data_IF_063952735660
#
_entry.id   IF_063952735660
#
_cell.length_a   1.000
_cell.length_b   1.000
_cell.length_c   1.000
_cell.angle_alpha   90.00
_cell.angle_beta   90.00
_cell.angle_gamma   90.00
#
_symmetry.space_group_name_H-M   'P 1'
#
loop_
_entity.id
_entity.type
_entity.pdbx_description
1 polymer ?
#
# COMPACT_ATOMS: atom_id res chain seq x y z
N UNK A 1 -9.37 -5.77 -0.21
CA UNK A 1 -10.12 -4.51 -1.41
C UNK A 1 -10.05 -2.94 -0.68
N UNK A 2 -10.63 -2.20 -0.87
CA UNK A 2 -10.65 -1.23 -0.28
C UNK A 2 -11.91 -0.14 -1.10
N UNK A 3 -12.84 -0.58 -0.16
CA UNK A 3 -14.50 -0.12 -0.53
C UNK A 3 -14.42 1.84 0.53
N UNK A 4 -15.18 2.43 -0.25
CA UNK A 4 -15.59 3.16 0.08
C UNK A 4 -16.82 3.80 0.11
N UNK A 5 -17.87 4.46 1.11
CA UNK A 5 -19.53 5.09 0.74
C UNK A 5 -18.71 6.64 0.94
N UNK A 6 -19.69 7.56 0.08
CA UNK A 6 -19.43 8.58 -0.11
C UNK A 6 -20.28 9.20 0.96
N UNK A 7 -20.07 9.90 1.61
CA UNK A 7 -21.10 10.90 2.70
C UNK A 7 -21.87 11.93 1.79
N UNK A 8 -22.95 12.55 2.75
CA UNK A 8 -24.27 13.10 2.07
C UNK A 8 -24.44 14.32 1.46
N UNK A 9 -22.85 15.34 1.40
CA UNK A 9 -22.15 16.53 1.59
C UNK A 9 -21.13 16.32 0.98
N UNK A 10 -20.32 15.14 0.40
CA UNK A 10 -18.86 15.42 0.31
C UNK A 10 -18.77 15.51 -1.22
N UNK A 11 -17.69 16.25 -1.64
CA UNK A 11 -17.03 16.91 -2.78
C UNK A 11 -16.11 15.88 -3.31
N UNK A 12 -16.74 15.55 -4.79
CA UNK A 12 -16.02 14.29 -5.33
C UNK A 12 -14.40 14.24 -5.08
N UNK A 13 -13.53 15.08 -4.99
CA UNK A 13 -12.01 15.13 -4.69
C UNK A 13 -11.98 14.57 -3.48
N UNK A 14 -12.58 15.03 -2.14
CA UNK A 14 -12.70 14.31 -1.10
C UNK A 14 -12.42 12.84 -1.40
N UNK A 15 -13.26 12.42 -1.85
CA UNK A 15 -14.49 10.57 -1.98
C UNK A 15 -13.12 10.10 -2.51
N UNK A 16 -12.54 10.88 -3.55
CA UNK A 16 -10.92 10.33 -4.63
C UNK A 16 -10.02 10.00 -3.76
N UNK A 17 -9.52 11.39 -3.06
CA UNK A 17 -8.69 10.95 -1.70
C UNK A 17 -8.82 10.37 -1.16
N UNK A 18 -9.73 10.20 -0.01
CA UNK A 18 -10.10 8.82 0.39
C UNK A 18 -9.42 7.36 0.01
N UNK A 19 -10.26 7.24 -1.12
CA UNK A 19 -10.56 6.22 -1.82
C UNK A 19 -8.78 5.90 -1.95
N UNK A 20 -7.94 6.42 -2.67
CA UNK A 20 -6.82 6.60 -2.87
C UNK A 20 -5.58 6.65 -1.14
N UNK A 21 -6.04 6.88 -0.61
CA UNK A 21 -5.73 6.75 0.96
C UNK A 21 -5.70 5.31 1.07
N UNK A 22 -6.73 4.55 1.13
CA UNK A 22 -7.70 3.52 1.62
C UNK A 22 -6.97 2.56 0.65
N UNK A 23 -7.19 2.49 -0.55
CA UNK A 23 -6.01 1.89 -1.83
C UNK A 23 -4.67 1.41 -1.04
N UNK A 24 -3.52 2.49 -0.96
CA UNK A 24 -2.65 2.43 -0.61
C UNK A 24 -2.59 2.12 0.74
N UNK A 25 -3.26 2.39 1.94
CA UNK A 25 -3.28 1.49 3.41
C UNK A 25 -3.65 0.24 3.07
N UNK A 26 -4.32 -0.42 2.08
CA UNK A 26 -4.73 -1.90 1.64
C UNK A 26 -3.86 -2.90 1.38
N UNK A 27 -1.97 -1.83 0.82
CA UNK A 27 -1.24 -2.24 -0.19
C UNK A 27 -1.14 -3.04 -1.52
N UNK A 28 -2.43 -2.60 -1.97
CA UNK A 28 -3.01 -3.06 -3.09
C UNK A 28 -1.96 -3.47 -4.04
N UNK A 29 -1.37 -2.13 -4.09
CA UNK A 29 -0.26 -1.88 -5.46
C UNK A 29 1.10 -2.67 -4.72
N UNK A 30 1.98 -2.93 -3.72
CA UNK A 30 2.55 -3.86 -3.55
C UNK A 30 2.58 -5.40 -4.11
N UNK A 31 1.23 -5.56 -3.45
CA UNK A 31 0.19 -7.15 -3.77
C UNK A 31 0.21 -7.22 -4.91
N UNK A 32 -0.01 -6.28 -5.74
CA UNK A 32 -0.25 -6.41 -7.38
C UNK A 32 1.44 -6.87 -7.78
N UNK A 33 2.27 -5.82 -7.31
CA UNK A 33 3.87 -5.57 -7.96
C UNK A 33 4.28 -7.38 -7.71
N UNK A 34 3.72 -7.77 -6.78
CA UNK A 34 4.65 -8.91 -6.28
C UNK A 34 4.17 -10.39 -6.73
N UNK A 35 3.18 -10.26 -6.98
CA UNK A 35 1.90 -11.37 -7.92
C UNK A 35 2.26 -11.03 -9.40
N UNK A 36 2.91 -10.47 -10.19
CA UNK A 36 2.80 -9.88 -11.77
C UNK A 36 4.12 -11.26 -11.98
N UNK A 37 5.13 -11.50 -11.64
CA UNK A 37 5.45 -12.53 -11.81
C UNK A 37 5.87 -13.60 -11.15
N UNK A 38 6.79 -14.82 -10.89
CA UNK A 38 7.09 -15.55 -9.79
C UNK A 38 8.51 -15.27 -8.93
N UNK A 39 8.53 -14.85 -7.84
CA UNK A 39 9.62 -14.89 -7.38
C UNK A 39 10.58 -15.64 -6.69
N UNK A 40 11.56 -16.34 -6.66
CA UNK A 40 12.31 -17.30 -6.14
C UNK A 40 12.34 -16.73 -4.30
N UNK A 41 12.82 -17.99 -3.77
CA UNK A 41 12.60 -17.97 -2.11
C UNK A 41 13.41 -16.74 -1.39
N UNK A 42 14.78 -16.69 -2.18
CA UNK A 42 15.77 -15.99 -1.86
C UNK A 42 15.61 -14.15 -2.44
N UNK A 43 14.26 -13.77 -3.66
CA UNK A 43 14.03 -12.31 -3.81
C UNK A 43 12.71 -12.52 -2.88
N UNK A 44 12.38 -13.39 -2.61
CA UNK A 44 11.29 -13.06 -1.37
C UNK A 44 11.38 -12.43 -0.11
N UNK A 45 12.76 -13.63 0.22
CA UNK A 45 13.44 -12.84 1.03
C UNK A 45 14.25 -11.59 1.02
N UNK A 46 14.68 -11.24 0.16
CA UNK A 46 15.78 -10.04 0.18
C UNK A 46 14.48 -8.54 -0.14
N UNK A 47 13.60 -8.56 -0.58
CA UNK A 47 12.36 -7.86 -0.50
C UNK A 47 11.44 -7.72 0.76
N UNK A 48 11.58 -8.71 1.74
CA UNK A 48 11.00 -8.45 3.19
C UNK A 48 12.04 -8.31 4.18
N UNK A 49 13.38 -8.27 3.79
CA UNK A 49 14.25 -7.22 4.38
C UNK A 49 14.38 -5.61 4.12
N UNK A 50 14.43 -5.74 3.06
CA UNK A 50 14.41 -3.94 2.42
C UNK A 50 12.85 -3.67 2.54
N UNK A 51 11.68 -3.95 2.55
CA UNK A 51 10.53 -3.57 3.24
C UNK A 51 10.80 -3.51 4.62
N UNK A 52 11.09 -4.11 5.22
CA UNK A 52 11.34 -4.11 7.07
C UNK A 52 12.82 -2.86 7.58
N UNK A 53 13.57 -2.90 6.51
CA UNK A 53 14.28 -1.63 6.55
C UNK A 53 13.97 -0.32 6.40
N UNK A 54 13.45 -0.06 5.26
CA UNK A 54 12.28 1.24 4.94
C UNK A 54 11.51 1.23 5.81
N UNK A 55 10.85 0.39 6.78
CA UNK A 55 9.58 0.86 7.82
C UNK A 55 10.31 0.90 9.17
N UNK A 56 12.22 0.59 9.52
CA UNK A 56 12.64 0.93 10.63
C UNK A 56 13.19 2.54 9.99
N UNK A 57 13.71 2.87 9.22
CA UNK A 57 13.68 4.21 8.28
C UNK A 57 12.97 4.78 8.84
N UNK A 58 11.41 5.05 8.49
CA UNK A 58 10.18 5.74 8.53
C UNK A 58 9.86 5.76 10.22
N UNK A 59 10.22 5.00 11.24
CA UNK A 59 9.65 4.65 12.56
C UNK A 59 10.89 6.03 13.11
N UNK A 60 12.48 5.70 12.58
CA UNK A 60 13.09 7.01 13.22
C UNK A 60 12.96 8.45 12.72
N UNK A 61 12.43 8.39 11.89
CA UNK A 61 11.99 9.64 11.37
C UNK A 61 10.68 10.33 11.51
N UNK A 62 10.07 9.56 12.21
CA UNK A 62 8.77 10.17 12.79
C UNK A 62 9.07 10.70 14.63
#
# INVERSE_FOLDING_TARGET
MAQISPRENEAIDSIIRRFKREVSKAGIFPDMRKKRHFETPQEKRKRKEIAKHRQRRRKFRS
#
